data_IF_599950909323
#
_entry.id   IF_599950909323
#
_cell.length_a   1.000
_cell.length_b   1.000
_cell.length_c   1.000
_cell.angle_alpha   90.00
_cell.angle_beta   90.00
_cell.angle_gamma   90.00
#
_symmetry.space_group_name_H-M   'P 1'
#
loop_
_entity.id
_entity.type
_entity.pdbx_description
1 polymer ?
#
# COMPACT_ATOMS: atom_id res chain seq x y z
N UNK A 1 -14.27 -13.01 -7.04
CA UNK A 1 -13.18 -13.25 -5.78
C UNK A 1 -12.03 -13.83 -6.50
N UNK A 2 -11.54 -13.15 -7.37
CA UNK A 2 -9.92 -13.84 -7.53
C UNK A 2 -8.52 -13.75 -7.41
N UNK A 3 -8.67 -13.05 -5.90
CA UNK A 3 -7.40 -12.43 -5.19
C UNK A 3 -6.92 -11.37 -5.56
N UNK A 4 -6.84 -11.04 -6.48
CA UNK A 4 -6.68 -9.12 -6.70
C UNK A 4 -6.48 -8.43 -5.26
N UNK A 5 -7.31 -8.54 -4.80
CA UNK A 5 -7.41 -7.37 -3.63
C UNK A 5 -6.64 -8.09 -2.67
N UNK A 6 -7.01 -8.94 -2.37
CA UNK A 6 -6.09 -10.01 -1.38
C UNK A 6 -3.99 -9.81 -1.90
N UNK A 7 -3.62 -9.39 -3.28
CA UNK A 7 -2.67 -9.47 -3.76
C UNK A 7 -2.07 -8.03 -3.38
N UNK A 8 -2.82 -7.59 -3.76
CA UNK A 8 -2.78 -5.77 -3.45
C UNK A 8 -1.96 -5.66 -1.61
N UNK A 9 -3.39 -6.33 -0.71
CA UNK A 9 -2.79 -5.48 0.71
C UNK A 9 -1.75 -6.87 1.11
N UNK A 10 -1.41 -7.58 0.37
CA UNK A 10 0.20 -8.27 0.58
C UNK A 10 1.30 -7.28 0.26
N UNK A 11 1.10 -6.64 -0.67
CA UNK A 11 2.16 -5.40 -1.14
C UNK A 11 2.00 -4.06 -0.54
N UNK A 12 0.91 -4.06 0.34
CA UNK A 12 0.78 -2.71 0.58
C UNK A 12 1.30 -3.28 2.01
N UNK A 13 1.56 -4.65 2.35
CA UNK A 13 1.49 -5.33 3.65
C UNK A 13 1.25 -5.23 5.12
N UNK A 14 -0.11 -4.70 4.05
CA UNK A 14 -1.44 -5.19 5.22
C UNK A 14 -1.60 -6.39 5.98
N UNK A 15 -0.92 -7.11 5.64
CA UNK A 15 -0.70 -8.75 5.74
C UNK A 15 0.50 -9.65 5.85
N UNK A 16 0.80 -10.29 6.43
CA UNK A 16 2.51 -11.23 6.42
C UNK A 16 1.93 -12.57 5.33
N UNK A 17 2.75 -13.31 4.69
CA UNK A 17 2.77 -14.54 4.08
C UNK A 17 3.37 -15.19 4.68
N UNK A 18 2.27 -16.42 4.72
CA UNK A 18 2.63 -17.58 5.33
C UNK A 18 3.43 -18.44 4.90
N UNK A 19 4.22 -18.20 3.53
CA UNK A 19 5.02 -18.94 2.88
C UNK A 19 5.62 -18.14 1.42
N UNK A 20 6.70 -18.56 1.47
CA UNK A 20 7.40 -17.32 0.15
C UNK A 20 7.87 -16.11 0.77
N UNK A 21 8.39 -15.60 0.20
CA UNK A 21 8.53 -13.77 0.23
C UNK A 21 8.04 -12.87 -1.44
N UNK A 22 7.13 -11.57 -0.77
CA UNK A 22 7.19 -10.53 -1.54
C UNK A 22 8.81 -9.98 -1.28
N UNK A 23 9.58 -9.32 -2.74
CA UNK A 23 10.37 -8.57 -3.24
C UNK A 23 10.13 -7.41 -3.40
N UNK A 24 10.70 -6.04 -3.64
CA UNK A 24 10.83 -4.75 -4.50
C UNK A 24 12.30 -5.06 -4.45
N UNK A 25 12.45 -4.89 -5.97
CA UNK A 25 14.19 -4.88 -6.60
C UNK A 25 14.86 -5.65 -6.13
N UNK A 26 14.57 -7.08 -5.93
CA UNK A 26 15.41 -8.32 -5.17
C UNK A 26 15.25 -8.13 -3.29
N UNK A 27 15.23 -7.07 -2.71
CA UNK A 27 15.08 -6.93 -1.21
C UNK A 27 13.80 -7.20 -0.51
N UNK A 28 13.44 -8.04 -0.12
CA UNK A 28 12.26 -8.71 0.96
C UNK A 28 11.38 -7.17 1.22
N UNK A 29 10.32 -7.15 1.39
CA UNK A 29 9.45 -6.05 1.45
C UNK A 29 9.05 -6.38 3.50
N UNK A 30 9.30 -7.31 3.95
CA UNK A 30 9.16 -7.58 5.46
C UNK A 30 10.79 -6.66 6.09
N UNK A 31 12.01 -6.37 4.93
CA UNK A 31 13.40 -5.92 5.83
C UNK A 31 13.30 -4.49 5.62
N UNK A 32 12.17 -3.89 5.04
CA UNK A 32 12.14 -2.26 4.34
C UNK A 32 11.18 -1.83 5.60
N UNK A 33 11.24 -0.36 5.41
CA UNK A 33 10.48 0.50 6.12
C UNK A 33 9.48 0.72 5.62
N UNK A 34 7.96 -0.05 6.30
CA UNK A 34 6.48 0.45 6.03
C UNK A 34 6.10 1.88 5.42
N UNK A 35 6.59 2.92 6.30
CA UNK A 35 6.84 3.86 6.19
C UNK A 35 7.36 4.60 4.75
N UNK A 36 8.37 4.62 4.66
CA UNK A 36 8.78 4.95 3.04
C UNK A 36 8.73 4.67 2.04
N UNK A 37 7.93 2.70 2.20
CA UNK A 37 7.00 1.65 1.57
C UNK A 37 5.57 2.68 0.87
N UNK A 38 4.99 2.77 1.89
CA UNK A 38 3.81 3.35 1.50
C UNK A 38 3.49 4.74 1.30
N UNK A 39 4.83 5.77 2.03
CA UNK A 39 4.61 7.38 1.28
C UNK A 39 5.58 7.20 0.11
N UNK A 40 6.57 6.29 -0.31
CA UNK A 40 7.43 7.27 -1.45
C UNK A 40 7.66 6.02 -2.67
N UNK A 41 7.28 4.48 -2.57
CA UNK A 41 7.66 3.88 -3.42
C UNK A 41 5.47 3.08 -4.09
N UNK A 42 5.01 2.88 -3.08
CA UNK A 42 3.67 2.48 -3.59
C UNK A 42 2.92 3.92 -3.14
N UNK A 43 2.57 4.20 -5.21
CA UNK A 43 0.63 5.00 -5.31
C UNK A 43 -0.34 3.79 -4.77
N UNK A 44 -1.22 3.72 -4.28
CA UNK A 44 -2.30 2.84 -3.86
C UNK A 44 -3.56 3.98 -4.54
N UNK A 45 -4.50 3.59 -5.47
CA UNK A 45 -5.66 3.56 -5.52
C UNK A 45 -6.68 2.83 -5.19
N UNK A 46 -7.56 3.05 -3.85
CA UNK A 46 -8.90 2.48 -3.34
C UNK A 46 -9.68 2.68 -4.65
N UNK A 47 -10.63 1.54 -4.58
CA UNK A 47 -11.87 1.27 -5.26
C UNK A 47 -12.95 2.51 -4.72
N UNK A 48 -12.82 2.95 -3.51
CA UNK A 48 -13.61 3.69 -2.82
C UNK A 48 -12.88 4.93 -2.37
N UNK A 49 -12.60 6.26 -2.67
CA UNK A 49 -11.95 6.84 -2.32
C UNK A 49 -12.38 7.81 -0.91
N UNK A 50 -11.11 7.51 0.13
CA UNK A 50 -11.57 8.25 1.25
C UNK A 50 -10.75 9.80 1.26
N UNK A 51 -11.86 10.54 1.34
CA UNK A 51 -12.11 12.16 1.58
C UNK A 51 -12.39 12.59 3.11
N UNK A 52 -12.22 13.73 3.69
CA UNK A 52 -11.60 13.91 5.23
C UNK A 52 -12.56 15.35 4.78
N UNK A 53 -13.07 15.29 5.98
CA UNK A 53 -14.66 16.75 5.90
C UNK A 53 -13.38 17.81 6.11
N UNK A 54 -12.62 18.24 5.17
CA UNK A 54 -11.72 19.56 5.02
C UNK A 54 -11.75 19.80 3.21
N UNK A 55 -11.49 21.16 3.36
CA UNK A 55 -11.29 21.57 1.78
C UNK A 55 -10.65 20.19 0.82
N UNK A 56 -11.02 20.46 -0.35
CA UNK A 56 -10.60 20.23 -1.75
C UNK A 56 -8.72 20.28 -1.50
N UNK A 57 -7.82 21.50 -1.08
CA UNK A 57 -6.87 21.29 -1.38
C UNK A 57 -6.04 20.19 -0.49
N UNK A 58 -6.75 20.51 0.77
CA UNK A 58 -6.54 19.55 2.16
C UNK A 58 -6.37 18.10 1.61
N UNK A 59 -7.15 17.88 1.13
CA UNK A 59 -7.88 16.17 0.65
C UNK A 59 -6.49 16.17 -0.98
N UNK A 60 -6.30 16.56 -1.85
CA UNK A 60 -4.94 16.63 -2.66
C UNK A 60 -3.98 16.68 -1.28
N UNK A 61 -3.39 17.32 -0.68
CA UNK A 61 -2.15 17.06 -0.34
C UNK A 61 -1.74 16.29 0.56
N UNK A 62 -2.86 15.34 1.14
CA UNK A 62 -2.72 14.05 1.41
C UNK A 62 -2.29 12.89 1.00
N UNK A 63 -2.14 12.99 -0.62
CA UNK A 63 -2.00 11.88 -1.24
C UNK A 63 -0.57 12.22 -1.12
#
# INVERSE_FOLDING_TARGET
GSGKSTVAALLERFYEVHHGRVTLDGYDIRELDPTWMRGSVIGYIHQEPLLFSTSIMENIRYG
#
